data_IF_034916594051
#
_entry.id   IF_034916594051
#
_cell.length_a   1.000
_cell.length_b   1.000
_cell.length_c   1.000
_cell.angle_alpha   90.00
_cell.angle_beta   90.00
_cell.angle_gamma   90.00
#
_symmetry.space_group_name_H-M   'P 1'
#
loop_
_entity.id
_entity.type
_entity.pdbx_description
1 polymer ?
#
# COMPACT_ATOMS: atom_id res chain seq x y z
N UNK A 1 15.39 38.21 -0.87
CA UNK A 1 14.36 37.50 -0.14
C UNK A 1 14.94 37.35 1.09
N UNK A 2 14.21 37.56 1.67
CA UNK A 2 14.55 36.64 3.54
C UNK A 2 14.18 35.52 3.30
N UNK A 3 14.88 34.63 4.37
CA UNK A 3 15.29 32.81 4.55
C UNK A 3 13.90 32.40 4.65
N UNK A 4 13.16 33.34 5.90
CA UNK A 4 11.70 33.27 6.28
C UNK A 4 10.66 32.84 5.21
N UNK A 5 10.69 34.01 4.50
CA UNK A 5 9.55 34.00 3.13
C UNK A 5 9.76 32.43 2.39
N UNK A 6 10.68 31.94 1.85
CA UNK A 6 10.79 30.93 1.26
C UNK A 6 10.59 29.77 1.81
N UNK A 7 10.90 30.06 2.88
CA UNK A 7 10.49 28.29 3.97
C UNK A 7 9.25 28.84 4.05
N UNK A 8 8.11 29.55 4.12
CA UNK A 8 7.03 29.79 4.59
C UNK A 8 6.17 29.63 2.92
N UNK A 9 6.89 29.97 1.59
CA UNK A 9 6.80 29.37 0.22
C UNK A 9 6.88 28.26 0.23
N UNK A 10 8.35 27.36 0.91
CA UNK A 10 8.00 26.16 0.34
C UNK A 10 7.17 25.17 1.35
N UNK A 11 6.89 26.04 2.88
CA UNK A 11 5.75 24.96 3.17
C UNK A 11 4.37 25.09 3.11
N UNK A 12 3.75 26.17 1.93
CA UNK A 12 2.38 26.60 0.94
C UNK A 12 3.20 25.63 0.05
N UNK A 13 3.92 25.13 -0.99
CA UNK A 13 3.64 24.41 -1.97
C UNK A 13 3.51 23.07 -1.39
N UNK A 14 3.76 22.65 -0.38
CA UNK A 14 3.98 21.11 0.50
C UNK A 14 2.70 20.82 0.75
N UNK A 15 1.83 21.87 1.79
CA UNK A 15 0.56 21.71 2.26
C UNK A 15 -0.05 21.84 1.23
N UNK A 16 -0.26 22.49 -0.02
CA UNK A 16 -1.27 22.34 -1.47
C UNK A 16 -0.89 20.88 -2.04
N UNK A 17 0.26 20.79 -2.25
CA UNK A 17 0.49 19.44 -2.79
C UNK A 17 -0.01 18.16 -2.02
N UNK A 18 -0.08 18.25 -0.98
CA UNK A 18 -0.70 17.36 -0.11
C UNK A 18 -2.23 17.45 -0.31
N UNK A 19 -2.87 18.76 -0.23
CA UNK A 19 -4.02 18.34 -0.17
C UNK A 19 -4.57 18.04 -1.41
N UNK A 20 -4.06 18.48 -2.56
CA UNK A 20 -4.53 18.37 -3.85
C UNK A 20 -4.53 16.52 -3.92
N UNK A 21 -3.25 15.89 -4.00
CA UNK A 21 -3.20 14.66 -3.39
C UNK A 21 -4.74 13.91 -2.85
N UNK A 22 -5.00 14.17 -1.74
CA UNK A 22 -5.90 14.04 -0.97
C UNK A 22 -7.50 13.93 -1.21
N UNK A 23 -7.38 15.19 -2.23
CA UNK A 23 -8.49 15.71 -3.04
C UNK A 23 -8.81 14.79 -4.44
N UNK A 24 -7.64 14.50 -5.04
CA UNK A 24 -7.23 13.29 -6.02
C UNK A 24 -7.67 11.91 -5.91
N UNK A 25 -7.52 11.38 -4.43
CA UNK A 25 -7.43 10.20 -4.00
C UNK A 25 -8.76 9.93 -3.13
N UNK A 26 -9.56 10.79 -2.93
CA UNK A 26 -10.80 11.00 -2.36
C UNK A 26 -11.80 10.75 -4.00
N UNK A 27 -11.60 11.36 -5.15
CA UNK A 27 -12.40 11.49 -6.15
C UNK A 27 -12.29 9.87 -6.80
N UNK A 28 -11.06 9.39 -6.42
CA UNK A 28 -10.51 8.00 -7.02
C UNK A 28 -11.42 7.10 -6.28
N UNK A 29 -11.37 7.50 -4.94
CA UNK A 29 -12.68 6.24 -4.28
C UNK A 29 -13.89 6.69 -4.81
N UNK A 30 -14.50 7.87 -4.95
CA UNK A 30 -15.91 7.79 -5.01
C UNK A 30 -16.02 7.29 -7.11
N UNK A 31 -14.87 7.65 -7.20
CA UNK A 31 -14.93 6.99 -8.94
C UNK A 31 -15.36 4.64 -8.29
N UNK A 32 -14.65 4.25 -7.63
CA UNK A 32 -14.63 2.79 -6.73
C UNK A 32 -16.37 2.77 -6.66
N UNK A 33 -16.38 3.46 -5.92
CA UNK A 33 -17.94 3.51 -5.30
C UNK A 33 -18.75 3.48 -6.40
N UNK A 34 -18.79 4.24 -7.15
CA UNK A 34 -19.82 4.37 -8.53
C UNK A 34 -19.45 3.06 -9.76
N UNK A 35 -18.24 2.14 -9.64
CA UNK A 35 -17.96 1.32 -10.64
C UNK A 35 -18.16 -0.11 -9.61
N UNK A 36 -18.58 -0.85 -10.27
CA UNK A 36 -18.38 -2.23 -9.39
C UNK A 36 -17.22 -2.98 -9.46
N UNK A 37 -16.48 -2.85 -10.45
CA UNK A 37 -15.10 -3.64 -10.57
C UNK A 37 -14.01 -2.73 -9.88
N UNK A 38 -13.17 -2.59 -9.31
CA UNK A 38 -12.14 -1.78 -8.94
C UNK A 38 -10.73 -1.97 -10.11
N UNK A 39 -11.06 -3.11 -10.94
CA UNK A 39 -9.89 -3.36 -11.85
C UNK A 39 -10.19 -2.60 -13.03
N UNK A 40 -11.53 -2.15 -13.37
CA UNK A 40 -11.71 -0.90 -14.13
C UNK A 40 -10.82 0.17 -14.34
N UNK A 41 -10.11 0.75 -12.86
CA UNK A 41 -9.73 1.57 -13.00
C UNK A 41 -8.21 1.94 -14.09
N UNK A 42 -7.99 3.05 -14.02
CA UNK A 42 -6.52 3.22 -14.69
C UNK A 42 -5.43 2.38 -13.66
N UNK A 43 -4.40 1.88 -14.70
CA UNK A 43 -3.18 1.56 -13.82
C UNK A 43 -2.58 1.90 -12.70
N UNK A 44 -2.52 3.61 -13.07
CA UNK A 44 -1.67 4.81 -11.62
C UNK A 44 -2.81 5.13 -10.75
N UNK A 45 -4.26 5.31 -10.94
CA UNK A 45 -5.11 4.93 -9.89
C UNK A 45 -5.31 3.93 -9.05
N UNK A 46 -5.19 3.00 -9.97
CA UNK A 46 -4.90 1.54 -9.41
C UNK A 46 -3.85 1.02 -8.50
N UNK A 47 -2.53 1.83 -8.61
CA UNK A 47 -1.57 1.63 -7.98
C UNK A 47 -1.25 2.45 -6.33
N UNK A 48 -1.83 4.11 -6.71
CA UNK A 48 -2.36 5.09 -5.87
C UNK A 48 -3.51 4.39 -4.91
N UNK A 49 -4.31 3.91 -5.04
CA UNK A 49 -5.14 3.58 -4.29
C UNK A 49 -4.42 1.38 -3.57
N UNK A 50 -3.97 1.06 -3.94
CA UNK A 50 -3.92 -0.21 -3.41
C UNK A 50 -2.24 -0.62 -3.61
N UNK A 51 -1.74 0.54 -3.65
CA UNK A 51 0.14 0.11 -3.99
C UNK A 51 0.40 -0.82 -4.18
N UNK A 52 -0.50 -1.79 -5.36
CA UNK A 52 0.15 -2.61 -6.43
C UNK A 52 -0.19 -2.78 -7.60
N UNK A 53 0.49 -2.85 -8.93
CA UNK A 53 -0.60 -3.52 -9.95
C UNK A 53 -1.50 -4.42 -10.03
N UNK A 54 -2.14 -4.51 -10.87
CA UNK A 54 -3.45 -5.26 -11.32
C UNK A 54 -3.15 -6.84 -11.50
N UNK A 55 -1.87 -7.01 -12.12
CA UNK A 55 -1.21 -8.48 -12.29
C UNK A 55 -0.81 -9.05 -10.78
N UNK A 56 0.01 -7.95 -10.08
CA UNK A 56 0.53 -8.56 -8.25
C UNK A 56 -0.79 -8.33 -8.01
N UNK A 57 -1.40 -8.00 -7.82
CA UNK A 57 -2.67 -7.94 -6.76
C UNK A 57 -3.57 -9.19 -7.37
N UNK A 58 -4.16 -9.45 -8.53
CA UNK A 58 -4.25 -10.86 -9.08
C UNK A 58 -3.92 -12.20 -8.24
N UNK A 59 -2.74 -11.85 -8.58
CA UNK A 59 -1.71 -12.57 -7.98
C UNK A 59 -1.54 -12.82 -6.51
N UNK A 60 -1.74 -12.05 -5.79
CA UNK A 60 -2.16 -11.95 -4.36
C UNK A 60 -3.47 -12.82 -4.08
N UNK A 61 -4.44 -12.78 -4.54
CA UNK A 61 -5.60 -12.76 -4.36
C UNK A 61 -5.49 -14.78 -4.63
N UNK A 62 -4.95 -14.89 -5.25
CA UNK A 62 -4.60 -16.86 -6.04
C UNK A 62 -3.84 -17.45 -4.56
N UNK A 63 -2.79 -16.15 -4.49
CA UNK A 63 -1.80 -17.12 -2.94
C UNK A 63 -3.08 -16.91 -1.46
N UNK A 64 -3.45 -16.35 -1.82
CA UNK A 64 -4.37 -16.07 -0.37
C UNK A 64 -5.63 -16.71 -0.33
N UNK A 65 -6.07 -16.85 -1.37
CA UNK A 65 -7.63 -17.48 -1.25
C UNK A 65 -7.07 -18.92 -0.85
N UNK A 66 -6.91 -20.07 -0.78
CA UNK A 66 -6.74 -21.19 0.19
C UNK A 66 -6.72 -20.68 1.62
N UNK A 67 -6.54 -19.99 1.89
CA UNK A 67 -6.39 -19.74 3.51
C UNK A 67 -7.87 -18.42 3.94
N UNK A 68 -8.36 -18.40 3.16
CA UNK A 68 -9.21 -17.20 3.07
C UNK A 68 -10.53 -17.81 2.71
N UNK A 69 -11.61 -17.67 4.26
CA UNK A 69 -12.86 -18.29 4.05
C UNK A 69 -13.59 -17.84 2.87
N UNK A 70 -13.83 -18.68 1.55
CA UNK A 70 -14.79 -18.56 0.82
C UNK A 70 -16.25 -18.64 1.44
N UNK A 71 -16.98 -17.72 1.21
CA UNK A 71 -18.29 -17.63 2.19
C UNK A 71 -18.96 -18.51 1.41
N UNK A 72 -20.04 -19.12 2.22
CA UNK A 72 -21.04 -20.15 1.57
C UNK A 72 -22.28 -19.20 1.17
N UNK A 73 -22.23 -17.96 1.51
CA UNK A 73 -23.29 -17.40 0.70
C UNK A 73 -23.08 -16.45 -0.15
N UNK A 74 -24.31 -15.77 -0.71
CA UNK A 74 -24.07 -14.81 -1.97
C UNK A 74 -23.73 -13.41 -1.50
N UNK A 75 -24.04 -13.39 -0.08
CA UNK A 75 -24.33 -11.70 0.17
C UNK A 75 -22.81 -11.47 0.93
N UNK A 76 -21.97 -12.12 1.08
CA UNK A 76 -21.23 -12.46 1.85
C UNK A 76 -19.39 -11.64 0.90
N UNK A 77 -18.47 -11.23 1.60
CA UNK A 77 -17.43 -10.42 0.30
C UNK A 77 -16.22 -11.78 -0.31
N UNK A 78 -16.53 -11.84 -1.37
CA UNK A 78 -15.50 -12.26 -2.23
C UNK A 78 -13.99 -12.21 -1.51
N UNK A 79 -12.99 -13.20 -1.61
CA UNK A 79 -11.75 -12.81 -1.28
C UNK A 79 -11.15 -12.45 -1.78
N UNK A 80 -11.48 -11.42 -3.41
CA UNK A 80 -10.96 -10.52 -3.89
C UNK A 80 -11.55 -9.05 -3.32
N UNK A 81 -12.96 -8.75 -3.03
CA UNK A 81 -13.12 -7.74 -2.19
C UNK A 81 -12.61 -7.68 -0.92
N UNK A 82 -12.65 -8.71 -0.37
CA UNK A 82 -11.65 -8.50 1.36
C UNK A 82 -10.15 -8.54 0.93
N UNK A 83 -9.36 -9.14 0.06
CA UNK A 83 -8.40 -8.50 -0.36
C UNK A 83 -7.97 -7.35 -0.38
N UNK A 84 -8.50 -6.43 -1.98
CA UNK A 84 -8.64 -4.99 -2.30
C UNK A 84 -9.46 -3.83 -0.69
N UNK A 85 -9.94 -4.18 0.01
CA UNK A 85 -10.43 -3.47 1.39
C UNK A 85 -9.27 -3.83 2.21
N UNK A 86 -8.48 -4.98 2.19
CA UNK A 86 -6.87 -4.98 3.04
C UNK A 86 -6.14 -4.16 2.41
N UNK A 87 -5.92 -4.14 1.36
CA UNK A 87 -4.59 -3.51 0.52
C UNK A 87 -5.22 -2.31 0.62
N UNK A 88 -6.12 -1.89 0.03
CA UNK A 88 -6.49 0.12 0.16
C UNK A 88 -6.41 0.46 1.70
N UNK A 89 -6.30 -0.05 2.83
CA UNK A 89 -6.06 -0.01 3.87
C UNK A 89 -4.40 0.20 4.57
N UNK A 90 -4.03 -0.54 3.48
CA UNK A 90 -2.14 -0.97 3.65
C UNK A 90 -1.64 0.10 2.61
N UNK A 91 -2.41 0.47 1.57
CA UNK A 91 -1.67 1.36 1.12
C UNK A 91 -1.85 3.03 1.35
N UNK A 92 -3.05 3.13 2.28
CA UNK A 92 -3.73 4.77 2.90
C UNK A 92 -2.90 5.16 4.52
N UNK A 93 -2.61 4.05 4.98
CA UNK A 93 -1.92 3.74 6.57
C UNK A 93 -3.09 4.73 7.44
N UNK A 94 -4.49 4.81 6.97
CA UNK A 94 -5.73 5.74 7.74
C UNK A 94 -6.15 4.83 8.84
N UNK A 95 -5.53 5.49 9.90
CA UNK A 95 -6.89 4.87 11.46
C UNK A 95 -7.67 6.21 11.16
N UNK A 96 -7.18 7.62 10.60
CA UNK A 96 -7.96 8.79 11.01
C UNK A 96 -9.46 8.79 10.18
N UNK A 97 -9.26 8.18 8.74
CA UNK A 97 -10.86 8.13 8.54
C UNK A 97 -12.10 7.59 8.84
N UNK A 98 -11.79 6.68 10.18
CA UNK A 98 -12.79 6.42 10.53
C UNK A 98 -13.91 7.36 11.08
N UNK A 99 -13.96 8.63 10.88
CA UNK A 99 -14.89 9.26 11.61
C UNK A 99 -16.22 10.25 10.08
N UNK A 100 -15.49 9.57 9.29
CA UNK A 100 -16.63 10.22 7.76
C UNK A 100 -17.02 9.78 6.94
N UNK A 101 -17.32 8.43 6.38
CA UNK A 101 -18.05 8.04 5.47
C UNK A 101 -17.08 7.09 4.76
N UNK A 102 -16.20 6.16 5.49
CA UNK A 102 -15.71 5.46 4.91
C UNK A 102 -15.63 4.31 3.83
N UNK A 103 -16.56 4.42 3.18
CA UNK A 103 -16.97 3.29 2.42
C UNK A 103 -15.96 2.79 1.44
N UNK A 104 -14.50 1.87 1.98
CA UNK A 104 -13.85 1.37 1.21
C UNK A 104 -14.27 0.04 0.31
N UNK A 105 -14.13 0.14 -0.72
CA UNK A 105 -14.62 -0.56 -1.78
C UNK A 105 -16.45 -0.86 -1.05
N UNK A 106 -17.02 0.21 -1.03
CA UNK A 106 -18.54 0.67 -0.65
C UNK A 106 -19.11 -0.93 0.67
N UNK A 107 -17.71 -1.12 1.72
CA UNK A 107 -18.30 -1.69 2.89
C UNK A 107 -18.08 -1.23 3.80
N UNK A 108 -18.83 -1.88 4.97
CA UNK A 108 -18.81 -1.09 6.46
C UNK A 108 -17.18 -1.26 7.17
N UNK A 109 -17.21 -0.56 7.87
CA UNK A 109 -15.79 -0.11 8.81
C UNK A 109 -15.47 -1.37 9.31
N UNK A 110 -16.86 -2.42 10.49
CA UNK A 110 -16.11 -4.22 10.87
C UNK A 110 -15.87 -4.76 9.55
N UNK A 111 -16.54 -4.87 8.58
CA UNK A 111 -16.13 -5.60 7.54
C UNK A 111 -14.86 -5.23 7.17
N UNK A 112 -14.31 -3.96 6.78
CA UNK A 112 -12.99 -3.59 6.33
C UNK A 112 -11.80 -3.96 7.81
N UNK A 113 -12.12 -4.32 9.19
CA UNK A 113 -11.61 -4.68 10.09
C UNK A 113 -11.19 -6.11 10.33
N UNK A 114 -12.45 -7.13 9.83
CA UNK A 114 -12.37 -8.30 9.45
C UNK A 114 -11.68 -8.89 8.52
N UNK A 115 -11.62 -8.38 6.63
CA UNK A 115 -11.01 -7.99 5.82
C UNK A 115 -9.55 -7.92 6.05
N UNK A 116 -9.22 -7.30 6.87
CA UNK A 116 -7.83 -7.14 7.03
C UNK A 116 -7.16 -7.94 8.04
N UNK A 117 -7.97 -8.45 9.29
CA UNK A 117 -7.51 -9.26 10.19
C UNK A 117 -7.05 -10.88 9.13
N UNK A 118 -8.77 -11.11 8.07
CA UNK A 118 -8.64 -12.71 7.86
C UNK A 118 -7.07 -12.82 6.69
N UNK A 119 -6.95 -11.62 5.64
CA UNK A 119 -5.83 -11.26 4.65
C UNK A 119 -4.51 -11.29 5.45
N UNK A 120 -4.70 -10.83 6.55
CA UNK A 120 -3.10 -10.71 7.53
C UNK A 120 -2.94 -12.13 8.00
N UNK A 121 -3.81 -12.80 8.60
CA UNK A 121 -3.77 -14.31 9.00
C UNK A 121 -3.10 -15.30 7.90
N UNK A 122 -4.13 -15.04 6.57
CA UNK A 122 -3.69 -15.74 5.03
C UNK A 122 -2.19 -15.11 5.17
N UNK A 123 -1.49 -14.20 4.99
CA UNK A 123 -0.11 -13.80 4.25
C UNK A 123 0.80 -14.35 5.55
N UNK A 124 0.09 -14.86 6.63
CA UNK A 124 1.28 -14.98 7.40
C UNK A 124 1.11 -16.49 7.74
N UNK A 125 0.65 -17.31 6.67
CA UNK A 125 0.70 -18.91 6.89
C UNK A 125 2.57 -19.28 6.49
N UNK A 126 2.91 -19.97 7.70
CA UNK A 126 4.38 -20.60 6.89
C UNK A 126 4.21 -20.83 5.29
N UNK A 127 3.33 -21.44 4.46
CA UNK A 127 3.58 -21.60 3.19
C UNK A 127 3.45 -20.27 2.28
N UNK A 128 3.24 -19.19 2.50
CA UNK A 128 3.24 -18.18 2.29
C UNK A 128 4.66 -17.14 2.46
N UNK A 129 4.69 -16.78 4.00
CA UNK A 129 5.53 -16.27 4.76
C UNK A 129 6.98 -16.98 4.32
N UNK A 130 7.32 -17.61 4.11
CA UNK A 130 8.67 -18.52 3.80
C UNK A 130 9.01 -18.68 2.49
N UNK A 131 8.19 -18.00 1.75
CA UNK A 131 8.90 -17.94 -0.28
C UNK A 131 9.29 -16.45 -0.13
N UNK A 132 8.46 -15.44 0.51
CA UNK A 132 8.85 -13.97 0.53
C UNK A 132 10.15 -13.37 1.97
N UNK A 133 10.09 -14.22 2.79
CA UNK A 133 10.54 -13.37 3.84
C UNK A 133 11.85 -14.33 4.21
N UNK A 134 13.16 -14.29 4.01
CA UNK A 134 14.38 -14.71 4.69
C UNK A 134 14.90 -14.07 5.30
N UNK A 135 15.37 -15.11 6.69
CA UNK A 135 16.34 -14.57 7.82
C UNK A 135 17.24 -14.95 7.52
N UNK A 136 18.70 -14.22 7.54
CA UNK A 136 20.17 -14.89 7.58
C UNK A 136 20.12 -16.00 8.60
N UNK A 137 20.54 -17.27 8.13
CA UNK A 137 20.69 -18.27 9.12
C UNK A 137 22.07 -18.35 10.03
N UNK A 138 22.97 -17.85 9.19
CA UNK A 138 24.95 -17.71 9.55
C UNK A 138 25.18 -16.36 9.59
N UNK A 139 26.48 -16.29 10.20
CA UNK A 139 27.16 -15.24 9.64
C UNK A 139 27.66 -14.71 8.38
N UNK A 140 27.90 -15.69 7.47
CA UNK A 140 28.41 -15.68 6.22
C UNK A 140 27.25 -15.14 5.03
N UNK A 141 26.03 -15.32 5.39
CA UNK A 141 24.53 -15.08 4.99
C UNK A 141 24.09 -13.47 5.67
N UNK A 142 24.50 -13.41 6.62
CA UNK A 142 24.73 -11.55 7.23
C UNK A 142 25.63 -11.02 6.37
N UNK A 143 27.11 -11.25 6.89
CA UNK A 143 27.79 -10.14 5.52
C UNK A 143 27.21 -10.37 4.39
N UNK A 144 27.13 -11.05 3.48
CA UNK A 144 26.58 -11.19 2.22
C UNK A 144 25.42 -9.93 2.17
N UNK A 145 24.40 -10.01 3.06
CA UNK A 145 23.31 -9.11 3.23
C UNK A 145 24.18 -7.58 3.65
N UNK A 146 24.78 -7.49 4.54
CA UNK A 146 25.06 -6.24 4.96
C UNK A 146 25.92 -5.59 3.90
N UNK A 147 27.05 -6.43 3.10
CA UNK A 147 27.57 -6.26 2.00
C UNK A 147 26.89 -5.62 0.93
N UNK A 148 25.63 -6.60 0.41
CA UNK A 148 24.72 -5.97 -0.80
C UNK A 148 24.34 -4.76 -0.30
N UNK A 149 23.45 -4.83 1.20
CA UNK A 149 22.71 -3.77 1.34
C UNK A 149 23.59 -2.20 1.33
N UNK A 150 24.98 -2.17 1.90
CA UNK A 150 25.91 -1.06 1.88
C UNK A 150 25.92 -1.03 0.17
N UNK A 151 26.51 -1.53 -0.64
CA UNK A 151 27.00 -1.53 -2.18
C UNK A 151 25.59 -0.98 -2.97
N UNK A 152 24.30 -1.18 -2.57
CA UNK A 152 23.29 -0.53 -3.26
C UNK A 152 22.96 1.17 -2.46
N UNK A 153 23.17 1.09 -1.29
CA UNK A 153 22.98 2.30 -0.76
C UNK A 153 23.93 2.96 -1.47
N UNK A 154 25.20 2.98 -1.42
CA UNK A 154 26.28 3.79 -1.91
C UNK A 154 25.92 4.19 -3.61
N UNK A 155 25.27 3.15 -4.60
CA UNK A 155 25.11 2.94 -5.97
C UNK A 155 23.95 3.90 -6.26
N UNK A 156 22.95 4.15 -4.84
CA UNK A 156 21.77 5.03 -4.94
C UNK A 156 21.64 6.56 -4.30
N UNK A 157 23.05 6.65 -3.56
CA UNK A 157 22.72 7.78 -2.73
C UNK A 157 24.10 8.91 -3.34
N UNK A 158 24.89 8.31 -4.04
CA UNK A 158 26.11 8.58 -4.34
C UNK A 158 25.84 10.22 -5.32
N UNK A 159 24.95 10.27 -5.73
CA UNK A 159 24.39 11.75 -6.71
C UNK A 159 23.98 12.76 -5.59
N UNK A 160 24.43 12.82 -4.21
CA UNK A 160 23.88 14.03 -3.69
C UNK A 160 24.66 14.15 -2.93
N UNK A 161 26.45 13.94 -3.13
CA UNK A 161 27.49 13.89 -1.85
C UNK A 161 28.76 14.63 -2.45
N UNK A 162 28.98 14.88 -4.05
CA UNK A 162 29.53 14.96 -4.71
C UNK A 162 29.14 16.56 -5.05
N UNK A 163 29.10 17.68 -5.10
CA UNK A 163 28.07 18.77 -4.97
C UNK A 163 28.12 19.68 -4.47
N UNK A 164 28.61 19.91 -2.89
CA UNK A 164 28.60 20.26 -1.79
C UNK A 164 29.99 20.97 -1.15
N UNK A 165 31.10 20.34 -2.23
CA UNK A 165 32.75 20.73 -2.17
C UNK A 165 33.35 20.99 -3.11
N UNK A 166 33.05 22.01 -3.91
CA UNK A 166 33.68 22.93 -4.99
C UNK A 166 32.84 24.40 -5.11
#
# INVERSE_FOLDING_TARGET
>A
MNNNNLQRFLLWEEIMEDVRDAEEFYNIRREVLRRSNPFDLSDEKFIKLFRLTKPLCENLINIVRPFVHEPPRRSALTVQTKVLAALSFFGTGSYQEITGASNYVGISQPSVSRCIKEVCNAMNQPQILNNWIHFPRNIEEMQALRTRYASYWFRNNDYNVCNAYT
#
